data_IF_121713323297
#
_entry.id   IF_121713323297
#
_cell.length_a   1.000
_cell.length_b   1.000
_cell.length_c   1.000
_cell.angle_alpha   90.00
_cell.angle_beta   90.00
_cell.angle_gamma   90.00
#
_symmetry.space_group_name_H-M   'P 1'
#
loop_
_entity.id
_entity.type
_entity.pdbx_description
1 polymer ?
#
# COMPACT_ATOMS: atom_id res chain seq x y z
N UNK A 1 -4.96 -0.82 -14.51
CA UNK A 1 -3.88 0.08 -14.22
C UNK A 1 -3.74 0.19 -13.42
N UNK A 2 -2.17 0.04 -12.79
CA UNK A 2 -1.97 1.13 -11.44
C UNK A 2 -1.70 2.40 -11.76
N UNK A 3 -2.85 3.41 -11.22
CA UNK A 3 -2.78 4.94 -11.30
C UNK A 3 -2.48 5.74 -9.95
N UNK A 4 -2.02 6.33 -9.76
CA UNK A 4 -1.95 7.46 -8.80
C UNK A 4 -1.09 6.80 -7.48
N UNK A 5 0.23 6.28 -7.33
CA UNK A 5 0.49 5.87 -6.05
C UNK A 5 1.78 6.75 -5.62
N UNK A 6 0.57 7.09 -3.95
CA UNK A 6 1.31 7.95 -2.98
C UNK A 6 1.58 7.57 -1.72
N UNK A 7 2.83 7.43 -1.81
CA UNK A 7 3.44 7.25 -0.24
C UNK A 7 3.44 8.44 0.39
N UNK A 8 2.99 8.23 1.86
CA UNK A 8 3.30 9.44 2.46
C UNK A 8 3.15 8.92 4.13
N UNK A 9 4.74 9.19 4.84
CA UNK A 9 5.26 8.91 6.35
C UNK A 9 4.06 9.39 7.52
N UNK A 10 3.67 8.51 7.83
CA UNK A 10 3.51 8.53 9.54
C UNK A 10 3.68 8.63 10.21
N UNK A 11 3.51 9.55 10.74
CA UNK A 11 4.79 9.54 12.06
C UNK A 11 6.33 9.45 11.57
N UNK A 12 6.42 10.54 10.49
CA UNK A 12 7.89 11.59 10.69
C UNK A 12 8.75 11.90 12.01
N UNK A 13 9.73 10.97 12.68
CA UNK A 13 10.27 11.98 13.54
C UNK A 13 9.74 10.81 14.67
N UNK A 14 9.24 9.97 14.33
CA UNK A 14 8.89 8.93 15.51
C UNK A 14 9.08 7.32 15.62
N UNK A 15 9.79 6.86 16.82
CA UNK A 15 9.99 5.45 16.69
C UNK A 15 9.48 4.14 16.10
N UNK A 16 7.80 4.86 15.65
CA UNK A 16 6.77 3.68 15.12
C UNK A 16 6.26 4.66 13.83
N UNK A 17 7.73 5.12 12.90
CA UNK A 17 7.17 5.30 11.74
C UNK A 17 6.65 4.24 10.77
N UNK A 18 5.50 4.89 9.92
CA UNK A 18 4.58 3.94 9.65
C UNK A 18 4.69 4.61 8.04
N UNK A 19 4.57 3.82 6.53
CA UNK A 19 4.24 4.73 5.44
C UNK A 19 3.09 4.37 4.95
N UNK A 20 2.25 5.01 5.57
CA UNK A 20 1.03 5.24 4.70
C UNK A 20 1.03 5.46 3.06
N UNK A 21 0.51 4.37 2.21
CA UNK A 21 0.28 4.39 1.03
C UNK A 21 -0.84 4.57 0.59
N UNK A 22 -1.21 4.77 -0.83
CA UNK A 22 -2.41 5.14 -1.81
C UNK A 22 -2.10 4.60 -3.00
N UNK A 23 -3.45 3.86 -3.28
CA UNK A 23 -3.35 3.52 -4.92
C UNK A 23 -4.21 3.48 -5.54
N UNK A 24 -4.87 3.87 -6.81
CA UNK A 24 -5.60 3.52 -7.49
C UNK A 24 -5.72 2.69 -8.39
N UNK A 25 -6.81 1.96 -8.11
CA UNK A 25 -6.70 0.44 -9.30
C UNK A 25 -7.73 0.27 -9.48
N UNK A 26 -7.98 -0.10 -10.80
CA UNK A 26 -9.37 -0.13 -11.38
C UNK A 26 -10.40 0.79 -11.18
N UNK A 27 -10.30 2.03 -10.46
CA UNK A 27 -10.98 3.66 -10.44
C UNK A 27 -10.98 3.13 -8.98
N UNK A 28 -10.77 2.16 -7.83
CA UNK A 28 -11.38 2.11 -6.86
C UNK A 28 -9.76 2.34 -6.34
N UNK A 29 -10.08 3.52 -5.00
CA UNK A 29 -9.14 4.12 -4.59
C UNK A 29 -8.61 3.41 -3.03
N UNK A 30 -7.24 2.10 -2.79
CA UNK A 30 -7.22 1.57 -1.60
C UNK A 30 -5.89 2.08 -1.02
N UNK A 31 -6.57 1.89 0.07
CA UNK A 31 -5.55 2.84 1.31
C UNK A 31 -4.68 1.53 2.28
N UNK A 32 -3.79 2.15 2.47
CA UNK A 32 -2.88 0.72 3.87
C UNK A 32 -1.59 1.46 4.50
N UNK A 33 -1.40 1.24 5.34
CA UNK A 33 -0.12 1.10 5.85
C UNK A 33 0.64 0.16 5.95
N UNK A 34 2.08 -0.09 5.18
CA UNK A 34 3.28 -0.57 5.44
C UNK A 34 4.50 -0.44 6.71
N UNK A 35 4.18 -1.43 7.24
CA UNK A 35 5.35 -1.37 8.61
C UNK A 35 5.89 -2.58 8.79
N UNK A 36 7.01 -2.78 8.59
CA UNK A 36 8.37 -3.94 8.80
C UNK A 36 8.23 -5.17 7.53
N UNK A 37 7.23 -4.79 6.65
CA UNK A 37 7.20 -5.76 5.25
C UNK A 37 6.15 -6.12 5.93
N UNK A 38 5.15 -5.23 6.60
CA UNK A 38 3.67 -6.07 6.90
C UNK A 38 2.86 -5.37 5.92
N UNK A 39 1.91 -5.71 5.23
CA UNK A 39 0.82 -4.71 4.53
C UNK A 39 -0.58 -4.89 5.49
N UNK A 40 -1.19 -3.54 5.85
CA UNK A 40 -2.17 -3.28 6.47
C UNK A 40 -3.30 -2.18 5.67
N UNK A 41 -4.05 -3.15 5.20
CA UNK A 41 -5.37 -2.50 3.94
C UNK A 41 -6.32 -1.88 5.12
N UNK A 42 -6.40 -0.43 4.40
CA UNK A 42 -7.60 -0.23 5.64
C UNK A 42 -8.95 -0.11 4.79
N UNK A 43 -10.72 0.16 5.60
CA UNK A 43 -11.89 -0.60 4.72
C UNK A 43 -11.88 1.03 4.01
N UNK A 44 -12.22 0.51 2.22
CA UNK A 44 -12.20 -0.65 1.93
C UNK A 44 -10.93 -1.84 1.73
N UNK A 45 -11.33 -2.76 2.02
CA UNK A 45 -10.07 -4.09 1.82
C UNK A 45 -10.50 -4.78 0.79
N UNK A 46 -9.32 -4.50 -0.22
CA UNK A 46 -9.00 -5.19 -1.34
C UNK A 46 -9.45 -6.91 -1.45
N UNK A 47 -8.96 -7.21 -0.67
CA UNK A 47 -9.30 -8.87 -0.73
C UNK A 47 -10.41 -9.37 -0.66
N UNK A 48 -11.70 -8.59 -0.10
CA UNK A 48 -12.64 -8.25 -0.39
C UNK A 48 -13.47 -8.29 -2.18
N UNK A 49 -12.70 -7.30 -2.21
CA UNK A 49 -13.17 -7.15 -3.85
C UNK A 49 -12.09 -7.18 -4.80
N UNK A 50 -10.60 -7.44 -4.61
CA UNK A 50 -10.21 -8.28 -5.83
C UNK A 50 -10.22 -9.83 -5.86
N UNK A 51 -9.39 -10.05 -6.95
CA UNK A 51 -9.10 -11.81 -7.08
C UNK A 51 -8.23 -11.49 -6.39
N UNK A 52 -7.86 -13.37 -6.37
CA UNK A 52 -6.08 -12.73 -5.51
C UNK A 52 -4.90 -12.72 -6.09
N UNK A 53 -5.41 -13.03 -7.59
CA UNK A 53 -4.05 -12.34 -8.25
C UNK A 53 -4.02 -11.20 -8.46
N UNK A 54 -5.28 -10.40 -8.66
CA UNK A 54 -5.02 -8.72 -8.20
C UNK A 54 -4.59 -8.56 -7.06
N UNK A 55 -5.10 -8.91 -5.88
CA UNK A 55 -4.77 -9.04 -4.66
C UNK A 55 -3.23 -8.59 -4.65
N UNK A 56 -2.46 -9.86 -5.33
CA UNK A 56 -1.08 -10.37 -4.88
C UNK A 56 -0.45 -9.40 -5.90
N UNK A 57 -1.24 -9.06 -6.80
CA UNK A 57 -0.38 -7.74 -8.12
C UNK A 57 -0.08 -6.35 -6.97
N UNK A 58 -1.15 -5.95 -6.50
CA UNK A 58 -1.25 -4.91 -6.04
C UNK A 58 -0.18 -4.71 -4.93
N UNK A 59 -0.30 -5.93 -3.68
CA UNK A 59 0.60 -6.13 -2.84
C UNK A 59 1.97 -5.87 -3.01
N UNK A 60 2.59 -6.85 -4.51
CA UNK A 60 3.94 -6.82 -4.86
C UNK A 60 4.33 -5.62 -5.27
N UNK A 61 3.49 -4.92 -5.69
CA UNK A 61 3.66 -3.54 -6.24
C UNK A 61 4.22 -2.41 -5.59
N UNK A 62 2.94 -2.43 -3.98
CA UNK A 62 3.42 -1.86 -2.72
C UNK A 62 4.96 -2.45 -2.08
N UNK A 63 5.07 -3.69 -2.27
CA UNK A 63 6.43 -3.99 -1.69
C UNK A 63 7.64 -3.73 -2.38
N UNK A 64 7.40 -3.71 -3.58
CA UNK A 64 8.40 -2.96 -4.83
C UNK A 64 8.18 -1.38 -4.71
N UNK A 65 7.37 -0.73 -4.51
CA UNK A 65 7.63 0.75 -4.60
C UNK A 65 8.03 1.36 -2.95
N UNK A 66 7.68 0.52 -1.93
CA UNK A 66 8.23 1.04 -0.73
C UNK A 66 9.66 0.21 -0.81
N UNK A 67 10.31 -0.91 -0.97
CA UNK A 67 11.26 -1.67 -1.22
C UNK A 67 12.53 -0.55 -1.95
N UNK A 68 11.76 0.37 -3.07
CA UNK A 68 12.63 1.63 -4.28
C UNK A 68 12.32 2.53 -2.71
N UNK A 69 11.82 3.01 -1.73
CA UNK A 69 11.33 4.31 -1.09
C UNK A 69 12.51 4.17 -0.11
N UNK A 70 12.96 2.69 0.56
CA UNK A 70 13.74 2.64 1.69
C UNK A 70 14.96 2.29 1.43
N UNK A 71 15.41 2.19 -0.31
CA UNK A 71 16.64 2.14 -0.41
C UNK A 71 17.85 3.51 -0.69
#
# INVERSE_FOLDING_TARGET
MFENFEVKALFEDQIHERHQFELNFEGDLYQGVFHEGEIKWFHPQPDKELAEEELRAVESEVHKLMGEHLE
#
